data_IF_426574050611
#
_entry.id   IF_426574050611
#
_cell.length_a   1.000
_cell.length_b   1.000
_cell.length_c   1.000
_cell.angle_alpha   90.00
_cell.angle_beta   90.00
_cell.angle_gamma   90.00
#
_symmetry.space_group_name_H-M   'P 1'
#
loop_
_entity.id
_entity.type
_entity.pdbx_description
1 polymer ?
#
# COMPACT_ATOMS: atom_id res chain seq x y z
N UNK A 1 12.80 5.05 -3.58
CA UNK A 1 11.56 6.30 -2.94
C UNK A 1 12.97 7.17 -1.69
N UNK A 2 13.83 6.28 -0.56
CA UNK A 2 14.30 7.18 -0.08
C UNK A 2 15.48 8.33 -1.08
N UNK A 3 15.86 7.88 -1.76
CA UNK A 3 17.15 8.40 -2.66
C UNK A 3 16.52 9.86 -2.89
N UNK A 4 15.20 9.53 -3.81
CA UNK A 4 14.71 10.58 -4.27
C UNK A 4 14.34 11.28 -3.35
N UNK A 5 13.31 10.99 -2.01
CA UNK A 5 12.82 12.03 -0.61
C UNK A 5 14.41 12.97 -0.56
N UNK A 6 15.44 12.48 -0.42
CA UNK A 6 16.74 13.04 -0.08
C UNK A 6 17.26 14.06 -0.94
N UNK A 7 16.78 14.13 -2.00
CA UNK A 7 17.96 15.01 -3.24
C UNK A 7 16.73 15.85 -3.93
N UNK A 8 15.75 15.60 -3.67
CA UNK A 8 14.83 16.35 -4.20
C UNK A 8 13.19 17.06 -3.08
N UNK A 9 12.71 18.12 -3.47
CA UNK A 9 11.96 18.70 -2.42
C UNK A 9 10.58 19.07 -2.86
N UNK A 10 9.81 17.94 -4.04
CA UNK A 10 8.93 18.11 -4.43
C UNK A 10 8.38 17.05 -3.75
N UNK A 11 6.73 16.67 -4.05
CA UNK A 11 5.86 15.74 -3.65
C UNK A 11 6.42 14.10 -4.37
N UNK A 12 6.35 13.32 -3.52
CA UNK A 12 6.75 11.96 -4.39
C UNK A 12 5.33 11.08 -4.38
N UNK A 13 5.14 10.50 -5.35
CA UNK A 13 3.93 9.59 -5.38
C UNK A 13 4.84 8.22 -5.84
N UNK A 14 4.22 7.50 -4.68
CA UNK A 14 4.76 6.00 -5.05
C UNK A 14 3.50 4.78 -5.36
N UNK A 15 3.49 3.56 -6.15
CA UNK A 15 2.44 3.14 -6.89
C UNK A 15 2.66 1.64 -5.87
N UNK A 16 1.94 1.25 -4.90
CA UNK A 16 1.76 -0.32 -5.13
C UNK A 16 1.52 -0.91 -5.95
N UNK A 17 1.72 -1.47 -6.82
CA UNK A 17 1.20 -2.19 -8.19
C UNK A 17 0.70 -3.28 -7.91
N UNK A 18 0.09 -3.75 -9.20
CA UNK A 18 -1.03 -5.14 -9.30
C UNK A 18 -0.21 -6.09 -8.78
N UNK A 19 1.09 -6.42 -9.42
CA UNK A 19 1.76 -7.51 -8.47
C UNK A 19 1.80 -7.84 -7.43
N UNK A 20 2.39 -6.49 -6.61
CA UNK A 20 2.43 -6.41 -4.93
C UNK A 20 0.99 -6.72 -4.61
N UNK A 21 -0.09 -6.45 -5.07
CA UNK A 21 -1.03 -6.54 -4.31
C UNK A 21 -1.69 -8.02 -4.62
N UNK A 22 -1.71 -8.37 -5.42
CA UNK A 22 -1.66 -9.96 -6.29
C UNK A 22 -1.04 -10.80 -4.72
N UNK A 23 0.31 -10.81 -4.84
CA UNK A 23 0.97 -11.45 -4.31
C UNK A 23 0.11 -11.64 -2.26
N UNK A 24 0.61 -9.83 -2.08
CA UNK A 24 0.28 -10.05 -0.56
C UNK A 24 -0.93 -10.74 -0.40
N UNK A 25 -2.09 -10.52 -1.12
CA UNK A 25 -3.55 -11.30 -1.31
C UNK A 25 -3.90 -12.71 -1.62
N UNK A 26 -2.86 -13.07 -2.39
CA UNK A 26 -2.64 -14.67 -2.02
C UNK A 26 -2.10 -14.82 -0.80
N UNK A 27 -1.14 -14.34 -0.42
CA UNK A 27 -0.76 -14.60 1.23
C UNK A 27 -1.36 -14.66 1.84
N UNK A 28 -2.61 -14.00 2.13
CA UNK A 28 -3.37 -13.81 2.95
C UNK A 28 -4.61 -15.25 2.70
N UNK A 29 -5.12 -15.05 1.60
CA UNK A 29 -6.02 -16.42 1.25
C UNK A 29 -5.47 -17.24 1.74
N UNK A 30 -4.28 -17.49 1.49
CA UNK A 30 -3.92 -19.22 2.44
C UNK A 30 -3.35 -18.84 3.48
N UNK A 31 -3.97 -18.01 4.30
CA UNK A 31 -3.27 -17.71 5.87
C UNK A 31 -1.85 -17.59 5.94
N UNK A 32 -1.27 -17.31 4.98
CA UNK A 32 0.21 -16.98 4.88
C UNK A 32 0.33 -15.87 6.11
N UNK A 33 -0.10 -15.02 6.10
CA UNK A 33 -0.07 -13.62 6.71
C UNK A 33 -1.53 -12.98 7.38
N UNK A 34 -1.29 -12.26 8.26
CA UNK A 34 -2.74 -11.46 9.17
C UNK A 34 -2.85 -10.64 7.96
N UNK A 35 -4.10 -10.43 7.62
CA UNK A 35 -4.28 -9.00 6.47
C UNK A 35 -4.35 -7.77 7.07
N UNK A 36 -4.65 -7.76 8.11
CA UNK A 36 -4.65 -5.98 8.51
C UNK A 36 -3.11 -5.88 8.78
N UNK A 37 -2.08 -6.69 9.73
CA UNK A 37 -0.85 -6.34 9.78
C UNK A 37 -0.02 -6.28 8.55
N UNK A 38 -0.02 -7.03 7.51
CA UNK A 38 0.55 -7.41 6.33
C UNK A 38 0.52 -6.08 5.23
N UNK A 39 -0.85 -5.70 5.03
CA UNK A 39 -1.16 -4.30 4.18
C UNK A 39 -0.54 -3.39 4.89
N UNK A 40 -0.97 -2.65 6.33
CA UNK A 40 -0.62 -1.93 7.20
C UNK A 40 0.90 -1.59 7.34
N UNK A 41 1.17 -2.52 7.00
CA UNK A 41 3.21 -3.01 7.21
C UNK A 41 4.19 -2.75 5.88
N UNK A 42 3.16 -3.10 4.87
CA UNK A 42 3.49 -2.34 3.00
C UNK A 42 3.30 -1.16 2.96
N UNK A 43 2.47 -0.47 3.38
CA UNK A 43 1.77 0.58 3.01
C UNK A 43 2.77 2.13 3.95
N UNK A 44 3.17 1.32 5.33
CA UNK A 44 3.75 2.05 6.41
C UNK A 44 5.23 2.28 5.62
N UNK A 45 6.01 0.85 5.18
CA UNK A 45 6.82 1.11 4.43
C UNK A 45 7.00 1.97 3.93
N UNK A 46 6.12 1.84 2.30
CA UNK A 46 6.42 2.88 1.65
C UNK A 46 6.41 4.00 2.10
N UNK A 47 5.48 4.93 2.96
CA UNK A 47 5.43 6.13 3.71
C UNK A 47 6.86 6.20 4.86
N UNK A 48 7.16 5.28 5.37
CA UNK A 48 8.85 5.84 5.78
C UNK A 48 10.06 5.75 4.85
N UNK A 49 9.52 5.39 3.11
CA UNK A 49 10.55 5.40 2.45
C UNK A 49 10.44 6.31 2.32
N UNK A 50 9.71 7.66 2.24
CA UNK A 50 9.34 9.22 1.99
C UNK A 50 8.54 8.97 1.23
N UNK A 51 7.38 9.07 0.58
CA UNK A 51 6.41 8.71 -0.05
C UNK A 51 5.63 9.70 0.76
N UNK A 52 5.02 10.74 -0.14
CA UNK A 52 3.75 11.99 0.15
C UNK A 52 2.59 11.53 -0.12
N UNK A 53 2.63 10.85 -1.21
CA UNK A 53 1.20 9.95 -1.74
C UNK A 53 1.03 8.33 -2.04
N UNK A 54 0.41 7.65 -2.09
CA UNK A 54 0.65 6.00 -1.97
C UNK A 54 -0.86 6.03 -3.05
N UNK A 55 -0.41 5.45 -4.55
CA UNK A 55 -1.58 4.79 -4.81
C UNK A 55 -1.46 3.43 -4.64
N UNK A 56 -2.35 2.62 -4.17
CA UNK A 56 -2.96 1.24 -3.77
C UNK A 56 -4.23 0.61 -4.23
N UNK A 57 -4.19 -0.78 -4.49
CA UNK A 57 -5.36 -0.97 -4.22
C UNK A 57 -6.27 -1.47 -3.06
N UNK A 58 -5.37 -1.48 -2.11
CA UNK A 58 -5.97 -2.06 -0.43
C UNK A 58 -6.68 -0.92 0.49
N UNK A 59 -7.21 0.16 -0.67
CA UNK A 59 -7.66 1.44 0.02
C UNK A 59 -9.23 0.90 1.11
N UNK A 60 -9.72 0.21 0.51
CA UNK A 60 -10.99 -0.32 0.97
C UNK A 60 -10.81 -1.32 2.24
N UNK A 61 -10.08 -2.01 2.30
CA UNK A 61 -9.17 -2.90 3.18
C UNK A 61 -8.85 -1.92 4.44
N UNK A 62 -7.84 -1.24 3.73
CA UNK A 62 -6.73 -0.11 4.67
C UNK A 62 -8.18 0.87 5.58
N UNK A 63 -9.21 0.93 4.63
CA UNK A 63 -10.10 2.08 5.54
C UNK A 63 -11.31 1.02 6.11
N UNK A 64 -11.21 -0.43 6.39
CA UNK A 64 -12.51 -1.04 6.59
C UNK A 64 -14.02 -0.83 6.07
N UNK A 65 -13.79 -0.42 4.91
CA UNK A 65 -15.09 -0.24 3.63
C UNK A 65 -15.26 -0.65 2.91
N UNK A 66 -16.55 -1.51 2.54
CA UNK A 66 -16.46 -2.01 1.31
C UNK A 66 -16.70 -0.77 0.32
N UNK A 67 -16.37 -1.27 -1.35
CA UNK A 67 -16.69 -0.14 -2.52
C UNK A 67 -17.99 -0.25 -2.90
N UNK A 68 -18.83 -1.29 -2.56
CA UNK A 68 -20.40 -1.13 -2.96
C UNK A 68 -21.06 -0.14 -3.03
N UNK A 69 -20.87 1.12 -2.08
CA UNK A 69 -21.50 2.17 -1.72
C UNK A 69 -21.30 3.23 -2.96
N UNK A 70 -20.26 2.83 -4.27
CA UNK A 70 -19.59 4.24 -5.26
C UNK A 70 -20.10 3.68 -7.00
N UNK A 71 -21.17 2.79 -7.14
CA UNK A 71 -21.50 2.38 -8.33
C UNK A 71 -22.93 2.07 -7.82
#
# INVERSE_FOLDING_TARGET
>A
IKTLREKFLVPIAAFNVSGEYTMIKLGIKNEIFDANRIINEALLSIKRAGADLIITYFVPEFLGVKISKFF
#
